data_IF_270944972959
#
_entry.id   IF_270944972959
#
_cell.length_a   1.000
_cell.length_b   1.000
_cell.length_c   1.000
_cell.angle_alpha   90.00
_cell.angle_beta   90.00
_cell.angle_gamma   90.00
#
_symmetry.space_group_name_H-M   'P 1'
#
loop_
_entity.id
_entity.type
_entity.pdbx_description
1 polymer ?
#
# COMPACT_ATOMS: atom_id res chain seq x y z
N UNK A 1 14.51 2.55 -9.34
CA UNK A 1 15.89 2.68 -8.07
C UNK A 1 15.40 2.08 -6.76
N UNK A 2 16.32 1.95 -6.00
CA UNK A 2 15.74 0.91 -4.97
C UNK A 2 16.18 2.02 -3.40
N UNK A 3 15.04 1.70 -2.76
CA UNK A 3 14.68 2.78 -1.88
C UNK A 3 15.93 2.90 -0.88
N UNK A 4 16.20 4.25 -0.38
CA UNK A 4 17.27 4.84 0.80
C UNK A 4 16.29 5.21 2.23
N UNK A 5 17.19 5.40 3.25
CA UNK A 5 17.20 5.51 4.54
C UNK A 5 16.75 7.33 3.80
N UNK A 6 15.49 7.70 5.48
CA UNK A 6 14.63 8.95 4.68
C UNK A 6 13.58 9.08 4.14
N UNK A 7 13.42 8.56 2.78
CA UNK A 7 12.84 8.63 2.13
C UNK A 7 11.24 8.23 3.06
N UNK A 8 9.99 9.06 2.31
CA UNK A 8 8.80 9.05 2.80
C UNK A 8 8.16 8.03 2.12
N UNK A 9 6.87 7.51 3.11
CA UNK A 9 5.79 6.20 2.02
C UNK A 9 4.56 5.74 2.95
N UNK A 10 3.87 5.61 2.29
CA UNK A 10 3.00 4.84 2.83
C UNK A 10 2.89 3.01 2.56
N UNK A 11 2.36 2.77 3.98
CA UNK A 11 2.45 1.35 4.46
C UNK A 11 0.70 0.63 4.65
N UNK A 12 0.26 0.10 4.35
CA UNK A 12 -0.95 -0.42 4.32
C UNK A 12 -0.89 -1.45 4.57
N UNK A 13 -1.15 -1.98 5.53
CA UNK A 13 -1.40 -3.85 6.21
C UNK A 13 -2.87 -4.17 6.60
N UNK A 14 -3.63 -5.08 5.61
CA UNK A 14 -5.03 -5.19 5.68
C UNK A 14 -5.20 -6.79 6.43
N UNK A 15 -6.21 -6.82 7.21
CA UNK A 15 -6.31 -8.24 7.49
C UNK A 15 -8.44 -8.33 7.69
N UNK A 16 -8.42 -9.04 6.23
CA UNK A 16 -10.03 -9.40 5.84
C UNK A 16 -10.24 -10.45 5.39
N UNK A 17 -11.38 -10.98 6.29
CA UNK A 17 -12.38 -12.49 6.39
C UNK A 17 -12.18 -12.75 4.44
N UNK A 18 -11.99 -14.15 4.18
CA UNK A 18 -12.01 -14.65 2.83
C UNK A 18 -12.88 -14.37 2.24
N UNK A 19 -14.29 -14.49 3.08
CA UNK A 19 -15.53 -14.22 2.47
C UNK A 19 -15.85 -12.41 1.83
N UNK A 20 -15.13 -11.49 2.52
CA UNK A 20 -14.88 -10.26 2.09
C UNK A 20 -14.00 -9.97 0.68
N UNK A 21 -12.85 -10.39 0.83
CA UNK A 21 -11.93 -10.15 -0.57
C UNK A 21 -12.44 -9.67 -1.47
N UNK A 22 -13.49 -9.74 -2.19
CA UNK A 22 -14.20 -9.53 -3.40
C UNK A 22 -14.09 -8.02 -3.38
N UNK A 23 -14.82 -7.37 -2.32
CA UNK A 23 -15.15 -5.91 -2.56
C UNK A 23 -13.63 -5.47 -2.26
N UNK A 24 -12.48 -6.07 -1.65
CA UNK A 24 -11.50 -5.67 -0.73
C UNK A 24 -10.92 -5.41 -2.42
N UNK A 25 -10.58 -6.23 -3.02
CA UNK A 25 -9.73 -6.60 -4.34
C UNK A 25 -10.14 -5.58 -5.19
N UNK A 26 -11.48 -5.48 -5.37
CA UNK A 26 -11.74 -4.39 -6.42
C UNK A 26 -11.26 -2.56 -6.18
N UNK A 27 -11.47 -2.58 -4.85
CA UNK A 27 -10.96 -0.73 -4.59
C UNK A 27 -9.47 -0.93 -4.24
N UNK A 28 -9.00 -1.80 -3.90
CA UNK A 28 -6.89 -1.94 -4.63
C UNK A 28 -7.14 -1.98 -6.02
N UNK A 29 -7.44 -2.78 -6.49
CA UNK A 29 -7.67 -2.23 -8.03
C UNK A 29 -7.56 -1.12 -8.44
N UNK A 30 -9.01 -0.24 -8.10
CA UNK A 30 -8.94 0.88 -8.28
C UNK A 30 -8.08 2.14 -8.21
N UNK A 31 -7.69 1.64 -6.90
CA UNK A 31 -6.08 2.41 -6.32
C UNK A 31 -5.21 1.97 -7.46
N UNK A 32 -5.43 1.14 -7.90
CA UNK A 32 -3.73 0.12 -8.42
C UNK A 32 -3.81 1.52 -10.00
N UNK A 33 -4.79 1.11 -10.47
CA UNK A 33 -5.06 2.31 -11.46
C UNK A 33 -4.83 3.17 -11.51
N UNK A 34 -5.14 3.93 -10.64
CA UNK A 34 -5.46 5.56 -10.38
C UNK A 34 -3.63 5.83 -10.04
N UNK A 35 -3.13 4.98 -9.31
CA UNK A 35 -1.60 4.92 -9.12
C UNK A 35 -0.68 5.01 -10.35
N UNK A 36 -1.50 4.04 -11.21
CA UNK A 36 -0.58 3.97 -12.24
C UNK A 36 -1.07 5.26 -13.87
N UNK A 37 -1.84 5.45 -13.61
CA UNK A 37 -2.40 7.03 -14.01
C UNK A 37 -1.71 7.83 -13.84
N UNK A 38 -1.52 8.51 -12.18
CA UNK A 38 -0.99 9.78 -11.42
C UNK A 38 0.49 9.71 -11.10
N UNK A 39 1.03 8.46 -11.29
CA UNK A 39 2.76 8.41 -10.18
C UNK A 39 3.29 7.84 -11.62
N UNK A 40 4.29 7.68 -10.98
CA UNK A 40 5.75 6.93 -12.57
C UNK A 40 6.61 6.50 -11.48
N UNK A 41 7.57 5.76 -12.03
CA UNK A 41 8.91 5.21 -11.58
C UNK A 41 9.42 5.89 -12.24
N UNK A 42 9.35 6.60 -13.52
CA UNK A 42 10.43 7.53 -13.89
C UNK A 42 10.24 8.77 -13.73
N UNK A 43 11.65 9.82 -14.08
CA UNK A 43 11.23 11.11 -13.38
C UNK A 43 10.41 12.26 -14.46
N UNK A 44 10.04 12.98 -13.64
CA UNK A 44 9.37 13.82 -14.58
C UNK A 44 7.76 13.20 -15.57
N UNK A 45 7.23 12.62 -14.90
CA UNK A 45 5.87 11.72 -15.78
C UNK A 45 4.84 11.51 -14.53
N UNK A 46 4.44 12.75 -14.01
CA UNK A 46 3.52 12.33 -12.87
C UNK A 46 3.97 12.28 -11.45
N UNK A 47 3.66 11.70 -10.21
CA UNK A 47 4.23 11.60 -8.86
C UNK A 47 5.34 10.84 -8.85
N UNK A 48 6.79 10.77 -8.30
CA UNK A 48 7.44 9.69 -9.15
C UNK A 48 7.79 9.17 -7.38
N UNK A 49 8.01 8.00 -7.93
CA UNK A 49 8.15 6.93 -7.08
C UNK A 49 9.41 6.00 -7.00
N UNK A 50 9.63 5.92 -5.97
CA UNK A 50 10.86 4.42 -6.18
C UNK A 50 10.16 3.22 -6.72
N UNK A 51 8.88 3.00 -5.92
CA UNK A 51 8.41 1.62 -5.87
C UNK A 51 7.04 1.22 -5.39
N UNK A 52 6.06 1.16 -6.17
CA UNK A 52 4.66 0.51 -5.77
C UNK A 52 4.49 -0.89 -5.78
N UNK A 53 3.74 -1.48 -5.13
CA UNK A 53 3.58 -2.78 -4.94
C UNK A 53 1.97 -3.19 -3.99
N UNK A 54 1.70 -3.83 -4.15
CA UNK A 54 0.54 -4.58 -3.66
C UNK A 54 0.95 -6.38 -3.46
N UNK A 55 0.81 -6.59 -2.28
CA UNK A 55 1.07 -8.30 -1.97
C UNK A 55 -0.15 -8.89 -0.94
N UNK A 56 0.01 -10.02 -1.52
CA UNK A 56 -1.50 -10.55 -0.63
C UNK A 56 -0.78 -11.87 -0.24
N UNK A 57 -1.79 -12.92 0.86
CA UNK A 57 -1.01 -13.87 1.22
C UNK A 57 -2.17 -14.53 2.66
N UNK A 58 -2.36 -16.06 2.34
CA UNK A 58 -2.94 -16.24 3.58
C UNK A 58 -2.62 -15.92 4.87
N UNK A 59 -3.39 -15.59 6.14
CA UNK A 59 -3.00 -15.42 7.34
C UNK A 59 -2.77 -16.84 8.41
N UNK A 60 -1.38 -17.49 8.62
CA UNK A 60 -0.90 -18.46 9.36
C UNK A 60 -1.05 -18.32 10.22
N UNK A 61 -1.54 -19.63 10.74
CA UNK A 61 -1.66 -19.47 12.32
C UNK A 61 -0.17 -20.18 12.97
N UNK A 62 0.52 -20.31 12.51
CA UNK A 62 2.15 -20.19 12.61
C UNK A 62 2.97 -20.28 11.37
N UNK A 63 3.72 -18.98 11.45
CA UNK A 63 4.93 -18.78 10.23
C UNK A 63 5.91 -19.17 10.38
N UNK A 64 6.31 -20.52 11.19
CA UNK A 64 7.26 -21.29 11.50
C UNK A 64 7.39 -22.33 11.19
N UNK A 65 5.48 -22.97 11.40
CA UNK A 65 5.57 -24.08 11.04
C UNK A 65 4.02 -23.86 9.60
N UNK A 66 4.47 -24.52 8.42
CA UNK A 66 3.35 -24.61 7.93
C UNK A 66 2.19 -25.61 7.56
N UNK A 67 2.42 -26.79 8.23
CA UNK A 67 1.39 -28.03 9.12
C UNK A 67 0.66 -27.51 9.25
N UNK A 68 0.49 -26.27 10.75
CA UNK A 68 -0.70 -26.10 10.90
C UNK A 68 -1.22 -24.95 10.71
N UNK A 69 -1.78 -24.67 9.39
CA UNK A 69 -2.70 -24.30 8.36
C UNK A 69 -2.70 -23.03 8.70
N UNK A 70 -3.56 -22.19 7.74
CA UNK A 70 -4.29 -20.90 8.25
C UNK A 70 -5.43 -20.42 8.84
N UNK A 71 -5.80 -19.25 9.45
CA UNK A 71 -6.72 -18.54 9.84
C UNK A 71 -8.23 -18.69 9.17
N UNK A 72 -8.05 -18.63 7.57
CA UNK A 72 -9.30 -17.92 6.99
C UNK A 72 -9.58 -16.91 6.64
N UNK A 73 -8.04 -15.73 7.36
CA UNK A 73 -8.28 -14.84 6.99
C UNK A 73 -6.85 -14.66 5.62
N UNK A 74 -7.31 -13.56 4.73
CA UNK A 74 -6.38 -12.75 3.68
C UNK A 74 -5.82 -11.20 4.11
N UNK A 75 -4.21 -11.29 3.92
CA UNK A 75 -3.26 -10.60 4.93
C UNK A 75 -2.95 -9.50 3.30
N UNK A 76 -3.10 -8.34 2.88
CA UNK A 76 -3.00 -7.24 2.35
C UNK A 76 -1.64 -6.38 2.84
N UNK A 77 -0.58 -5.89 1.96
CA UNK A 77 -0.14 -4.94 2.17
C UNK A 77 -0.45 -4.19 0.91
N UNK A 78 -0.60 -2.78 1.15
CA UNK A 78 -0.48 -1.89 -0.09
C UNK A 78 0.82 -1.20 0.31
N UNK A 79 2.23 -0.91 -0.38
CA UNK A 79 3.70 -0.24 -0.93
C UNK A 79 3.96 0.51 -1.30
N UNK A 80 3.84 1.84 -0.66
CA UNK A 80 4.78 2.87 -1.74
C UNK A 80 5.96 4.01 -1.19
N UNK A 81 6.74 3.99 -1.92
CA UNK A 81 7.99 4.86 -1.23
C UNK A 81 8.32 5.89 -2.59
N UNK A 82 8.41 7.00 -1.95
CA UNK A 82 8.53 8.48 -3.00
C UNK A 82 9.85 8.89 -3.41
N UNK A 83 10.52 9.45 -3.97
CA UNK A 83 11.41 10.00 -4.15
C UNK A 83 12.12 11.37 -3.61
N UNK A 84 10.27 12.12 -4.03
CA UNK A 84 10.24 13.78 -3.19
C UNK A 84 10.37 13.79 -2.18
N UNK A 85 11.23 14.39 -1.09
CA UNK A 85 10.46 14.48 0.24
C UNK A 85 9.02 15.21 0.34
N UNK A 86 8.52 15.57 -0.62
CA UNK A 86 6.66 16.34 -0.87
C UNK A 86 5.89 15.16 -1.47
N UNK A 87 6.32 14.17 -1.72
CA UNK A 87 5.97 13.10 -2.46
C UNK A 87 4.74 12.76 -1.71
N UNK A 88 4.30 13.02 -0.62
CA UNK A 88 3.21 12.80 0.61
C UNK A 88 2.29 13.42 -0.12
N UNK A 89 2.71 14.73 0.39
CA UNK A 89 1.77 15.88 -0.30
C UNK A 89 1.77 16.04 -1.43
N UNK A 90 2.05 15.96 -2.87
CA UNK A 90 1.61 15.57 -3.77
C UNK A 90 0.59 14.33 -4.12
N UNK A 91 0.82 13.05 -3.18
CA UNK A 91 0.26 12.07 -3.55
C UNK A 91 -1.28 12.75 -2.74
N UNK A 92 -1.48 13.15 -1.44
CA UNK A 92 -2.56 13.80 -0.85
C UNK A 92 -3.20 14.65 -1.64
N UNK A 93 -2.76 15.76 -2.27
CA UNK A 93 -3.67 16.97 -3.27
C UNK A 93 -3.85 15.78 -4.11
N UNK A 94 -3.23 14.93 -5.10
CA UNK A 94 -3.88 14.29 -6.11
C UNK A 94 -5.31 13.57 -5.55
N UNK A 95 -4.74 12.67 -4.42
CA UNK A 95 -6.16 11.90 -3.80
C UNK A 95 -7.38 12.58 -3.55
N UNK A 96 -7.39 13.74 -3.19
CA UNK A 96 -8.80 14.64 -2.92
C UNK A 96 -9.36 14.92 -3.99
N UNK A 97 -8.83 14.64 -5.23
CA UNK A 97 -9.84 14.44 -6.80
C UNK A 97 -10.02 13.16 -7.21
N UNK A 98 -9.51 12.22 -6.48
CA UNK A 98 -10.64 11.08 -6.73
C UNK A 98 -11.23 10.10 -6.31
N UNK A 99 -12.06 10.39 -6.95
CA UNK A 99 -13.71 9.68 -6.83
C UNK A 99 -14.20 8.36 -6.00
N UNK A 100 -12.99 7.83 -5.95
CA UNK A 100 -13.04 6.53 -5.19
C UNK A 100 -11.79 6.29 -3.64
N UNK A 101 -11.55 7.87 -3.25
CA UNK A 101 -11.13 8.05 -1.95
C UNK A 101 -11.71 7.68 -0.37
N UNK A 102 -13.04 8.13 -0.69
CA UNK A 102 -13.49 7.84 0.37
C UNK A 102 -14.05 6.66 0.74
N UNK A 103 -13.80 5.35 -0.49
CA UNK A 103 -14.34 4.00 -0.26
C UNK A 103 -12.81 3.66 -0.14
N UNK A 104 -11.98 4.18 -0.26
CA UNK A 104 -10.62 3.32 -0.02
C UNK A 104 -10.53 3.37 1.67
N UNK A 105 -10.58 5.02 1.98
CA UNK A 105 -10.34 5.27 3.12
C UNK A 105 -10.67 4.28 3.94
N UNK A 106 -12.53 3.87 3.68
CA UNK A 106 -13.21 3.38 4.16
C UNK A 106 -12.81 2.33 4.14
N UNK A 107 -12.01 0.95 3.45
CA UNK A 107 -11.28 -0.11 3.61
C UNK A 107 -10.48 0.06 4.90
N UNK A 108 -9.30 0.85 4.32
CA UNK A 108 -8.53 0.78 5.47
C UNK A 108 -8.69 1.07 6.75
N UNK A 109 -9.58 1.42 7.02
CA UNK A 109 -10.73 1.86 8.33
C UNK A 109 -10.72 1.03 8.86
N UNK A 110 -11.61 0.20 8.08
CA UNK A 110 -12.47 -1.51 8.09
C UNK A 110 -11.30 -2.48 8.82
N UNK A 111 -10.46 -2.60 8.08
CA UNK A 111 -9.81 -3.74 7.69
C UNK A 111 -8.00 -3.38 8.14
N UNK A 112 -7.92 -2.13 8.27
CA UNK A 112 -6.07 -1.84 8.73
C UNK A 112 -6.04 -2.54 10.09
N UNK A 113 -5.11 -2.73 9.91
CA UNK A 113 -4.18 -3.30 11.38
C UNK A 113 -2.79 -2.37 11.31
N UNK A 114 -2.24 -2.25 10.25
CA UNK A 114 -0.91 -1.21 10.04
C UNK A 114 -1.56 -0.20 9.28
N UNK A 115 -1.27 1.28 9.56
CA UNK A 115 -1.68 2.50 8.60
C UNK A 115 -0.72 3.68 8.77
N UNK A 116 0.47 3.19 8.19
CA UNK A 116 1.50 3.60 8.33
C UNK A 116 1.48 5.14 6.92
N UNK A 117 0.82 6.15 7.51
CA UNK A 117 0.30 7.42 6.56
C UNK A 117 1.59 8.57 6.81
N UNK A 118 2.40 8.74 5.59
CA UNK A 118 3.13 9.55 5.71
C UNK A 118 4.60 9.24 6.26
N UNK A 119 4.89 8.27 6.56
CA UNK A 119 5.83 7.47 7.28
C UNK A 119 7.92 7.69 6.65
N UNK A 120 8.46 7.24 6.94
CA UNK A 120 10.00 7.28 7.07
C UNK A 120 10.14 5.79 6.86
N UNK A 121 11.33 5.70 5.73
CA UNK A 121 11.72 4.08 5.19
C UNK A 121 13.59 4.56 6.21
N UNK A 122 13.42 3.84 7.42
CA UNK A 122 14.41 3.72 8.12
C UNK A 122 15.42 2.94 8.47
N UNK A 123 15.51 1.63 6.97
CA UNK A 123 16.73 0.74 6.73
C UNK A 123 16.02 0.50 5.01
N UNK A 124 17.16 0.53 4.37
CA UNK A 124 17.10 0.26 3.08
C UNK A 124 18.85 -0.19 2.34
N UNK A 125 18.86 -1.41 1.52
CA UNK A 125 19.96 -1.74 1.01
C UNK A 125 20.97 -0.70 0.09
N UNK A 126 20.48 0.30 0.00
CA UNK A 126 20.73 1.76 -0.09
C UNK A 126 20.83 2.79 0.73
N UNK A 127 21.95 1.97 2.18
CA UNK A 127 21.95 3.12 3.07
C UNK A 127 23.26 4.10 3.41
#
# INVERSE_FOLDING_TARGET
MASKNGQVTFNFALLVPAENTGPVEEIIATHAAWMKETHSLEAGNGIHLVDYHVAKGEEANDLLDPSKGTTGNILYCINEVYVEADGIEQHMAQAMQWESLEAFAGTLMQYGKVLIGGGSVIHSMNG
#
